data_IF_604154613257
#
_entry.id   IF_604154613257
#
_cell.length_a   1.000
_cell.length_b   1.000
_cell.length_c   1.000
_cell.angle_alpha   90.00
_cell.angle_beta   90.00
_cell.angle_gamma   90.00
#
_symmetry.space_group_name_H-M   'P 1'
#
loop_
_entity.id
_entity.type
_entity.pdbx_description
1 polymer ?
#
# COMPACT_ATOMS: atom_id res chain seq x y z
N UNK A 1 -5.25 4.69 17.60
CA UNK A 1 -4.28 5.76 16.71
C UNK A 1 -5.88 6.72 16.21
N UNK A 2 -5.39 7.57 17.04
CA UNK A 2 -6.24 8.79 16.05
C UNK A 2 -5.79 10.17 16.51
N UNK A 3 -6.64 11.29 15.09
CA UNK A 3 -5.92 12.60 15.35
C UNK A 3 -4.49 13.05 15.32
N UNK A 4 -3.59 12.76 14.04
CA UNK A 4 -2.23 12.79 14.42
C UNK A 4 -2.11 13.43 12.91
N UNK A 5 -1.18 14.54 12.94
CA UNK A 5 -0.44 15.04 11.57
C UNK A 5 1.08 14.41 11.51
N UNK A 6 1.13 14.18 10.28
CA UNK A 6 3.22 13.68 10.07
C UNK A 6 3.53 14.34 8.72
N UNK A 7 4.34 14.79 8.93
CA UNK A 7 5.17 15.93 8.10
C UNK A 7 6.25 14.72 7.61
N UNK A 8 6.50 14.57 6.04
CA UNK A 8 7.81 14.15 5.95
C UNK A 8 8.07 12.65 6.37
N UNK A 9 6.85 11.33 5.84
CA UNK A 9 7.77 10.16 6.51
C UNK A 9 7.68 9.44 5.26
N UNK A 10 8.36 7.90 5.19
CA UNK A 10 7.93 7.02 4.51
C UNK A 10 7.01 6.50 4.53
N UNK A 11 6.27 6.63 5.43
CA UNK A 11 4.46 5.55 5.29
C UNK A 11 4.19 6.38 6.65
N UNK A 12 2.80 6.60 6.40
CA UNK A 12 1.71 7.36 7.38
C UNK A 12 1.63 6.51 8.20
N UNK A 13 0.97 4.94 7.90
CA UNK A 13 0.72 4.23 8.72
C UNK A 13 1.62 2.62 8.02
N UNK A 14 2.38 1.95 9.10
CA UNK A 14 2.57 0.63 8.58
C UNK A 14 2.61 -0.26 9.22
N UNK A 15 2.07 -1.68 9.58
CA UNK A 15 1.81 -2.52 9.80
C UNK A 15 1.95 -3.80 8.62
N UNK A 16 3.39 -4.87 9.87
CA UNK A 16 3.90 -5.80 8.98
C UNK A 16 4.20 -7.20 10.13
N UNK A 17 3.85 -8.32 9.71
CA UNK A 17 3.69 -10.00 10.32
C UNK A 17 5.33 -10.53 9.39
N UNK A 18 6.15 -10.99 9.53
CA UNK A 18 7.20 -11.54 9.30
C UNK A 18 7.79 -13.45 9.87
N UNK A 19 7.30 -13.02 11.00
CA UNK A 19 7.42 -13.97 11.63
C UNK A 19 6.52 -14.94 12.53
N UNK A 20 5.83 -15.25 11.82
CA UNK A 20 4.47 -15.97 12.34
C UNK A 20 3.82 -15.35 13.44
N UNK A 21 3.83 -14.19 14.02
CA UNK A 21 3.24 -13.55 15.03
C UNK A 21 1.75 -13.27 14.18
N UNK A 22 0.21 -13.01 15.28
CA UNK A 22 -0.29 -12.12 15.03
C UNK A 22 -0.75 -10.97 15.33
N UNK A 23 -1.39 -9.77 14.64
CA UNK A 23 -1.56 -8.41 15.14
C UNK A 23 -2.98 -8.55 14.05
N UNK A 24 -4.13 -7.98 15.29
CA UNK A 24 -5.49 -7.33 15.13
C UNK A 24 -5.75 -6.53 15.79
N UNK A 25 -7.23 -6.24 15.72
CA UNK A 25 -8.21 -5.50 16.02
C UNK A 25 -7.74 -3.87 16.09
N UNK A 26 -6.71 -3.42 15.13
CA UNK A 26 -6.11 -2.32 15.17
C UNK A 26 -7.18 -0.96 14.33
N UNK A 27 -7.64 -0.05 14.95
CA UNK A 27 -8.43 1.00 13.97
C UNK A 27 -7.21 2.77 13.96
N UNK A 28 -7.00 2.51 12.53
CA UNK A 28 -6.39 4.12 12.87
C UNK A 28 -7.23 5.02 12.25
N UNK A 29 -7.17 6.16 12.49
CA UNK A 29 -8.26 7.24 12.24
C UNK A 29 -7.95 8.77 12.74
N UNK A 30 -8.34 9.54 11.72
CA UNK A 30 -8.56 11.17 11.67
C UNK A 30 -6.56 11.91 11.52
N UNK A 31 -6.20 11.12 10.15
CA UNK A 31 -4.57 11.02 10.28
C UNK A 31 -4.92 12.20 9.06
N UNK A 32 -3.86 13.19 8.92
CA UNK A 32 -3.16 14.16 7.86
C UNK A 32 -1.60 13.94 7.64
N UNK A 33 -1.08 13.58 6.37
CA UNK A 33 0.49 12.84 6.24
C UNK A 33 0.77 13.61 5.04
N UNK A 34 2.01 13.24 5.19
CA UNK A 34 2.65 13.76 3.61
C UNK A 34 3.61 12.27 3.76
N UNK A 35 3.37 11.26 2.91
CA UNK A 35 5.00 10.31 2.45
C UNK A 35 5.39 10.15 1.09
N UNK A 36 6.67 10.45 1.15
CA UNK A 36 7.68 10.46 0.35
C UNK A 36 9.06 9.87 0.56
N UNK A 37 9.13 8.53 -1.15
CA UNK A 37 10.53 7.76 -1.04
C UNK A 37 11.62 8.23 -0.87
N UNK A 38 12.05 8.60 0.62
CA UNK A 38 13.60 8.94 0.58
C UNK A 38 14.84 8.29 0.03
N UNK A 39 14.44 7.13 -0.42
CA UNK A 39 15.65 6.28 -1.46
C UNK A 39 14.80 5.23 -2.86
N UNK A 40 15.42 5.61 -3.96
CA UNK A 40 14.90 4.84 -5.31
C UNK A 40 14.84 3.80 -4.87
N UNK A 41 15.06 3.06 -6.35
CA UNK A 41 14.94 1.73 -6.36
C UNK A 41 16.34 0.97 -5.25
N UNK A 42 16.19 -0.46 -6.24
CA UNK A 42 17.52 -1.10 -5.52
C UNK A 42 18.77 -1.18 -5.16
N UNK A 43 19.17 0.19 -6.52
CA UNK A 43 20.70 0.53 -6.39
C UNK A 43 21.35 1.69 -4.97
N UNK A 44 20.64 1.79 -4.43
CA UNK A 44 21.08 2.41 -2.93
C UNK A 44 21.79 1.69 -2.46
N UNK A 45 22.57 0.57 -2.74
CA UNK A 45 23.98 0.05 -1.90
C UNK A 45 24.86 1.56 -1.87
N UNK A 46 24.49 2.36 -2.80
CA UNK A 46 25.89 3.07 -3.00
C UNK A 46 25.08 4.92 -2.67
N UNK A 47 24.29 5.07 -1.93
CA UNK A 47 24.19 5.83 -0.76
C UNK A 47 25.38 5.62 -0.09
N UNK A 48 26.41 6.24 0.12
CA UNK A 48 27.86 6.08 0.88
C UNK A 48 27.33 6.01 2.45
N UNK A 49 28.10 5.56 3.40
CA UNK A 49 28.18 4.77 4.55
C UNK A 49 27.68 6.30 5.05
N UNK A 50 26.83 5.74 6.29
CA UNK A 50 25.79 6.29 6.95
C UNK A 50 24.53 6.77 6.65
N UNK A 51 23.97 6.52 6.00
CA UNK A 51 22.32 6.98 4.94
C UNK A 51 21.73 5.61 4.88
N UNK A 52 20.79 5.54 6.37
CA UNK A 52 20.12 4.36 6.57
C UNK A 52 19.55 4.07 5.56
N UNK A 53 19.25 2.40 5.12
CA UNK A 53 18.28 2.10 3.71
C UNK A 53 16.95 2.44 4.74
N UNK A 54 16.37 3.17 3.68
CA UNK A 54 15.05 3.95 4.38
C UNK A 54 14.16 2.48 3.71
N UNK A 55 13.52 2.32 4.30
CA UNK A 55 12.23 1.05 3.97
C UNK A 55 11.11 1.89 3.59
N UNK A 56 10.09 2.10 2.34
CA UNK A 56 9.15 2.52 2.33
C UNK A 56 9.50 3.87 0.86
N UNK A 57 9.10 3.47 0.22
CA UNK A 57 8.52 4.32 -0.99
C UNK A 57 7.48 5.28 -1.10
N UNK A 58 7.21 5.99 0.19
CA UNK A 58 6.14 6.63 0.26
C UNK A 58 5.14 6.35 0.43
N UNK A 59 4.91 4.98 0.49
CA UNK A 59 3.38 4.72 0.74
C UNK A 59 3.27 5.39 2.27
N UNK A 60 1.04 5.30 1.33
CA UNK A 60 0.53 6.66 1.94
C UNK A 60 -0.38 5.09 3.53
N UNK A 61 -0.59 4.21 3.09
CA UNK A 61 -0.87 3.06 3.98
C UNK A 61 -0.30 1.86 3.49
N UNK A 62 0.67 1.08 4.73
CA UNK A 62 1.24 -0.61 4.11
C UNK A 62 0.95 -1.05 5.14
N UNK A 63 0.41 -2.50 4.56
CA UNK A 63 0.44 -3.70 5.16
C UNK A 63 0.92 -4.94 4.68
N UNK A 64 1.87 -5.59 5.39
CA UNK A 64 2.54 -6.09 4.25
C UNK A 64 2.86 -7.81 5.58
N UNK A 65 1.89 -8.95 5.11
CA UNK A 65 2.58 -10.01 5.55
C UNK A 65 3.34 -11.24 4.56
N UNK A 66 4.68 -11.18 4.49
CA UNK A 66 5.44 -12.01 4.20
C UNK A 66 6.79 -12.56 4.91
N UNK A 67 7.16 -13.45 4.78
CA UNK A 67 8.00 -14.42 5.27
C UNK A 67 9.29 -13.50 5.17
N UNK A 68 10.34 -13.57 6.00
CA UNK A 68 11.69 -12.82 6.51
C UNK A 68 12.50 -13.37 5.82
N UNK A 69 13.09 -15.05 5.44
CA UNK A 69 14.37 -15.11 5.10
C UNK A 69 14.30 -16.63 4.43
N UNK A 70 12.86 -17.43 4.61
CA UNK A 70 11.79 -18.01 3.81
C UNK A 70 10.16 -18.17 2.89
N UNK A 71 10.13 -18.28 1.79
CA UNK A 71 9.22 -17.87 1.30
C UNK A 71 7.95 -19.16 1.84
N UNK A 72 8.79 -19.81 2.12
CA UNK A 72 7.93 -21.17 2.09
C UNK A 72 7.27 -21.43 4.01
N UNK A 73 8.07 -20.20 4.92
CA UNK A 73 7.92 -20.19 5.98
C UNK A 73 6.29 -19.74 6.46
N UNK A 74 5.19 -19.90 7.47
CA UNK A 74 4.48 -18.78 7.70
C UNK A 74 4.72 -17.42 8.15
N UNK A 75 4.57 -16.30 7.45
CA UNK A 75 4.67 -15.19 8.08
C UNK A 75 3.59 -14.71 9.29
N UNK A 76 2.57 -14.98 9.37
CA UNK A 76 1.45 -15.02 10.53
C UNK A 76 0.07 -14.26 10.15
N UNK A 77 -0.51 -13.36 10.99
CA UNK A 77 -2.02 -13.22 10.12
C UNK A 77 -2.12 -11.83 10.31
N UNK A 78 -2.75 -10.64 9.62
CA UNK A 78 -2.94 -9.69 9.98
C UNK A 78 -4.49 -9.68 9.84
N UNK A 79 -4.99 -9.03 10.72
CA UNK A 79 -6.73 -8.78 10.19
C UNK A 79 -7.78 -8.16 11.33
N UNK A 80 -8.58 -7.47 10.75
CA UNK A 80 -9.32 -7.11 11.08
C UNK A 80 -8.97 -5.28 11.75
N UNK A 81 -8.42 -4.70 10.79
CA UNK A 81 -7.79 -3.65 10.19
C UNK A 81 -8.65 -2.65 9.78
N UNK A 82 -8.90 -1.52 10.92
CA UNK A 82 -9.83 0.10 10.11
C UNK A 82 -8.52 0.85 10.07
N UNK A 83 -8.81 1.35 8.50
CA UNK A 83 -8.13 2.62 8.45
C UNK A 83 -9.51 3.92 7.91
N UNK A 84 -9.87 5.03 8.76
CA UNK A 84 -10.66 6.26 8.57
C UNK A 84 -10.43 7.27 8.58
N UNK A 85 -11.14 8.10 7.52
CA UNK A 85 -10.58 9.32 7.84
C UNK A 85 -9.20 9.86 7.90
N UNK A 86 -8.65 9.24 6.44
CA UNK A 86 -7.19 9.38 6.26
C UNK A 86 -6.76 10.77 4.61
N UNK A 87 -6.26 11.25 5.13
CA UNK A 87 -5.58 12.17 3.85
C UNK A 87 -4.47 12.69 3.97
N UNK A 88 -3.79 11.64 2.66
CA UNK A 88 -2.70 11.72 2.65
C UNK A 88 -2.27 12.05 1.04
N UNK A 89 -1.03 12.60 1.10
CA UNK A 89 -0.26 13.11 -0.39
C UNK A 89 0.80 11.80 -0.06
N UNK A 90 0.83 11.22 -1.29
CA UNK A 90 1.81 9.92 -1.09
C UNK A 90 2.87 9.80 -2.43
N UNK A 91 3.75 9.20 -2.37
CA UNK A 91 4.49 9.01 -3.82
C UNK A 91 4.23 7.96 -4.08
N UNK A 92 3.64 6.72 -3.20
CA UNK A 92 2.93 5.42 -3.96
C UNK A 92 2.07 4.95 -2.82
N UNK A 93 1.76 3.63 -2.78
CA UNK A 93 0.46 3.19 -3.06
C UNK A 93 -0.15 3.28 -1.50
N UNK A 94 -1.84 3.04 -1.52
CA UNK A 94 -2.21 2.14 -0.20
C UNK A 94 -1.63 0.88 -0.55
N UNK A 95 -0.87 0.17 0.14
CA UNK A 95 -0.59 -1.09 0.02
C UNK A 95 -0.81 -2.49 0.78
N UNK A 96 -1.65 -3.29 0.30
CA UNK A 96 -1.89 -4.48 1.18
C UNK A 96 -1.58 -5.25 0.77
N UNK A 97 -0.61 -6.05 1.36
CA UNK A 97 0.21 -7.44 0.47
C UNK A 97 0.12 -8.39 1.60
N UNK A 98 -0.53 -9.61 1.50
CA UNK A 98 -0.40 -10.81 1.60
C UNK A 98 0.69 -11.86 1.07
N UNK A 99 0.76 -13.31 1.34
CA UNK A 99 1.51 -14.27 0.88
C UNK A 99 0.90 -15.59 1.03
N UNK A 100 1.07 -16.23 -0.08
CA UNK A 100 0.45 -17.83 0.27
C UNK A 100 0.85 -18.34 1.33
N UNK A 101 1.81 -17.63 2.59
CA UNK A 101 1.95 -18.47 3.66
C UNK A 101 2.05 -17.59 4.83
N UNK A 102 0.85 -16.01 4.16
CA UNK A 102 0.54 -15.35 5.69
C UNK A 102 -0.85 -14.83 5.31
N UNK A 103 -1.84 -14.23 6.38
CA UNK A 103 -2.93 -14.31 6.04
C UNK A 103 -2.63 -12.69 6.14
N UNK A 104 -3.83 -11.97 5.32
CA UNK A 104 -4.43 -10.86 5.34
C UNK A 104 -5.61 -10.50 4.98
N UNK A 105 -6.60 -10.34 6.16
CA UNK A 105 -7.96 -10.33 6.16
C UNK A 105 -8.68 -9.14 6.86
N UNK A 106 -10.31 -8.67 6.39
CA UNK A 106 -10.81 -8.28 7.48
C UNK A 106 -10.31 -6.80 7.63
N UNK A 107 -9.53 -6.42 6.16
CA UNK A 107 -9.09 -4.76 6.19
C UNK A 107 -10.17 -4.02 5.50
N UNK A 108 -10.85 -2.97 6.46
CA UNK A 108 -11.64 -1.49 5.60
C UNK A 108 -10.39 -0.26 5.68
N UNK A 109 -10.94 0.16 4.41
CA UNK A 109 -10.29 1.65 4.24
C UNK A 109 -11.32 2.37 3.97
N UNK A 110 -11.84 3.70 4.67
CA UNK A 110 -12.50 4.32 4.19
C UNK A 110 -12.47 5.69 4.61
N UNK A 111 -13.69 6.73 3.72
CA UNK A 111 -13.44 8.08 4.41
C UNK A 111 -12.26 8.80 3.85
N UNK A 112 -11.34 8.16 3.09
CA UNK A 112 -10.20 8.87 3.02
C UNK A 112 -10.07 9.40 1.71
N UNK A 113 -9.00 10.09 1.57
CA UNK A 113 -8.46 11.34 0.47
C UNK A 113 -6.73 10.67 -0.35
N UNK A 114 -6.70 10.07 -1.12
CA UNK A 114 -5.12 9.95 -1.51
C UNK A 114 -4.84 10.00 -2.52
N UNK A 115 -3.50 11.35 -2.78
CA UNK A 115 -3.44 12.04 -3.69
C UNK A 115 -1.69 11.28 -3.76
N UNK A 116 -1.81 10.53 -4.84
CA UNK A 116 -0.53 10.19 -5.22
C UNK A 116 0.27 11.26 -5.87
N UNK A 117 1.36 12.16 -5.55
CA UNK A 117 1.78 13.23 -5.71
C UNK A 117 3.38 13.25 -5.99
N UNK A 118 4.09 13.75 -6.48
CA UNK A 118 5.44 13.95 -6.82
C UNK A 118 5.92 15.28 -5.58
N UNK A 119 6.49 14.15 -4.77
CA UNK A 119 7.25 15.36 -3.83
C UNK A 119 8.39 15.25 -3.47
N UNK A 120 9.50 14.36 -3.48
CA UNK A 120 10.77 13.82 -4.12
C UNK A 120 10.93 13.78 -5.25
N UNK A 121 12.80 13.74 -5.11
CA UNK A 121 13.51 13.00 -6.59
C UNK A 121 13.69 12.00 -6.74
N UNK A 122 12.96 10.77 -5.91
CA UNK A 122 12.97 9.80 -6.54
C UNK A 122 11.84 9.60 -7.10
N UNK A 123 12.06 8.71 -8.15
CA UNK A 123 10.84 8.18 -9.39
C UNK A 123 10.35 6.79 -8.08
N UNK A 124 8.83 6.72 -8.40
CA UNK A 124 8.01 5.85 -8.29
C UNK A 124 8.66 4.46 -9.40
N UNK A 125 7.86 3.76 -8.74
CA UNK A 125 7.41 2.09 -9.66
C UNK A 125 8.21 0.94 -8.39
N UNK A 126 8.36 1.16 -7.48
CA UNK A 126 8.79 -0.33 -6.68
C UNK A 126 7.96 -0.70 -5.91
N UNK A 127 7.94 -1.73 -5.38
CA UNK A 127 7.41 -2.28 -3.80
C UNK A 127 8.35 -2.82 -2.93
N UNK A 128 7.88 -2.25 -1.99
CA UNK A 128 9.02 -2.68 -0.98
C UNK A 128 8.69 -3.42 0.02
N UNK A 129 8.65 -4.93 -0.25
CA UNK A 129 8.81 -6.17 0.99
C UNK A 129 9.39 -6.65 2.07
N UNK A 130 10.63 -5.72 2.21
CA UNK A 130 11.39 -6.08 3.19
C UNK A 130 11.15 -5.66 4.65
N UNK A 131 12.22 -6.47 5.47
CA UNK A 131 12.66 -7.78 4.84
C UNK A 131 12.05 -9.02 4.70
N UNK A 132 12.04 -9.16 3.23
CA UNK A 132 11.90 -10.37 2.92
C UNK A 132 12.46 -11.19 1.82
N UNK A 133 12.48 -12.56 1.41
CA UNK A 133 13.28 -12.96 0.46
C UNK A 133 12.50 -12.04 -1.13
N UNK A 134 11.39 -11.38 -1.01
CA UNK A 134 10.92 -11.08 -2.58
C UNK A 134 11.43 -9.87 -2.47
N UNK A 135 11.81 -9.07 -1.46
CA UNK A 135 12.76 -7.84 -1.23
C UNK A 135 12.31 -6.76 -2.08
N UNK A 136 12.85 -5.85 -3.06
CA UNK A 136 12.28 -4.51 -3.79
C UNK A 136 12.19 -5.13 -4.77
N UNK A 137 10.12 -4.96 -5.58
CA UNK A 137 10.30 -5.64 -6.78
C UNK A 137 9.70 -4.48 -7.66
N UNK A 138 9.99 -3.98 -8.80
CA UNK A 138 9.52 -2.90 -10.19
C UNK A 138 7.74 -3.19 -9.99
N UNK A 139 7.05 -2.19 -10.66
CA UNK A 139 6.00 -2.74 -10.43
C UNK A 139 4.90 -1.57 -10.99
N UNK A 140 4.05 -1.42 -11.33
CA UNK A 140 3.00 -0.36 -12.00
C UNK A 140 2.55 0.13 -10.35
N UNK A 141 2.41 1.52 -9.70
CA UNK A 141 1.62 1.61 -8.76
C UNK A 141 0.69 2.27 -9.26
N UNK A 142 -0.72 1.81 -8.80
CA UNK A 142 -2.32 1.71 -8.61
C UNK A 142 -1.98 2.54 -7.35
N UNK A 143 -2.99 3.52 -7.20
CA UNK A 143 -3.27 4.19 -6.14
C UNK A 143 -3.65 3.05 -4.63
N UNK A 144 -4.61 2.36 -5.03
CA UNK A 144 -5.06 1.54 -3.97
C UNK A 144 -4.32 0.28 -4.73
N UNK A 145 -3.51 -0.70 -3.78
CA UNK A 145 -3.31 -2.16 -4.45
C UNK A 145 -3.45 -3.32 -3.01
N UNK A 146 -4.27 -4.01 -3.76
CA UNK A 146 -4.36 -5.04 -2.72
C UNK A 146 -4.00 -6.73 -3.12
N UNK A 147 -2.87 -7.22 -2.72
CA UNK A 147 -2.49 -8.59 -3.45
C UNK A 147 -2.79 -9.62 -1.92
N UNK A 148 -2.86 -11.06 -2.69
CA UNK A 148 -3.00 -11.92 -1.40
C UNK A 148 -3.91 -11.72 -0.53
N UNK A 149 -5.00 -11.43 -0.42
CA UNK A 149 -5.75 -10.46 0.71
C UNK A 149 -7.47 -11.04 0.54
N UNK A 150 -8.24 -11.52 2.16
CA UNK A 150 -9.34 -11.84 1.38
C UNK A 150 -10.24 -10.90 2.26
N UNK A 151 -11.43 -10.41 1.99
CA UNK A 151 -12.40 -9.80 3.17
C UNK A 151 -11.89 -8.56 2.92
N UNK A 152 -11.23 -7.86 1.88
CA UNK A 152 -10.95 -6.05 1.78
C UNK A 152 -12.56 -5.88 2.15
N UNK A 153 -12.77 -4.09 2.42
CA UNK A 153 -13.42 -3.27 2.17
C UNK A 153 -13.01 -2.16 1.35
N UNK A 154 -12.78 -1.28 0.77
CA UNK A 154 -12.80 0.16 0.18
C UNK A 154 -14.00 0.95 -0.28
N UNK A 155 -13.97 2.03 0.82
CA UNK A 155 -15.28 2.88 0.74
C UNK A 155 -15.16 4.21 0.76
N UNK A 156 -15.48 4.83 0.28
CA UNK A 156 -15.54 6.45 -0.06
C UNK A 156 -14.82 7.12 -0.08
N UNK A 157 -13.49 6.56 -1.14
CA UNK A 157 -12.23 7.23 -1.01
C UNK A 157 -12.15 7.57 -2.48
N UNK A 158 -11.36 9.21 -2.11
CA UNK A 158 -11.17 10.24 -3.44
C UNK A 158 -9.99 9.53 -3.78
N UNK A 159 -9.59 9.30 -4.99
CA UNK A 159 -8.22 9.38 -5.33
C UNK A 159 -7.85 10.57 -6.21
N UNK A 160 -6.43 11.04 -6.33
CA UNK A 160 -6.53 11.62 -7.46
C UNK A 160 -4.38 11.31 -7.34
N UNK A 161 -4.14 11.97 -8.77
CA UNK A 161 -2.84 12.45 -9.10
C UNK A 161 -1.83 13.64 -9.60
N UNK A 162 -1.66 14.08 -8.75
CA UNK A 162 -1.12 15.16 -8.94
C UNK A 162 0.56 15.64 -9.25
N UNK A 163 1.11 15.59 -10.56
CA UNK A 163 2.50 15.70 -11.03
C UNK A 163 2.29 14.29 -12.04
N UNK A 164 3.53 13.84 -12.85
CA UNK A 164 3.93 13.01 -13.36
C UNK A 164 4.76 11.68 -12.95
N UNK A 165 4.43 10.74 -12.96
CA UNK A 165 5.01 9.82 -12.76
C UNK A 165 4.83 8.58 -13.82
N UNK A 166 6.30 8.07 -14.63
CA UNK A 166 5.43 7.01 -15.46
C UNK A 166 4.79 5.68 -15.30
N UNK A 167 5.37 5.21 -13.33
CA UNK A 167 4.58 4.20 -12.69
C UNK A 167 3.58 4.41 -12.29
N UNK A 168 2.90 5.34 -12.30
CA UNK A 168 1.41 5.80 -11.94
C UNK A 168 0.22 5.01 -12.80
N UNK A 169 -0.47 4.30 -11.84
CA UNK A 169 -1.72 3.83 -13.00
C UNK A 169 -2.81 3.19 -12.80
N UNK A 170 -3.38 2.64 -12.38
CA UNK A 170 -4.73 2.42 -11.80
C UNK A 170 -5.47 3.29 -10.83
N UNK A 171 -6.61 3.36 -10.69
CA UNK A 171 -7.04 4.17 -8.97
C UNK A 171 -7.02 2.68 -8.28
N UNK A 172 -7.78 1.55 -8.73
CA UNK A 172 -7.33 0.53 -8.15
C UNK A 172 -6.67 -0.75 -8.80
N UNK A 173 -5.72 -1.72 -8.20
CA UNK A 173 -5.04 -2.49 -8.51
C UNK A 173 -5.46 -3.90 -7.67
N UNK A 174 -5.63 -4.98 -7.96
CA UNK A 174 -5.72 -6.24 -7.07
C UNK A 174 -5.58 -7.23 -7.93
N UNK A 175 -5.01 -8.05 -7.26
CA UNK A 175 -3.87 -9.53 -7.55
C UNK A 175 -4.25 -10.73 -6.67
N UNK A 176 -4.63 -11.65 -6.42
CA UNK A 176 -5.38 -12.97 -5.96
C UNK A 176 -5.71 -12.49 -4.82
N UNK A 177 -6.97 -11.64 -5.11
CA UNK A 177 -7.77 -11.17 -3.99
C UNK A 177 -9.27 -12.64 -3.91
N UNK A 178 -9.35 -12.40 -2.39
CA UNK A 178 -10.91 -13.03 -2.53
C UNK A 178 -11.86 -12.39 -1.89
N UNK A 179 -12.47 -11.94 -2.23
CA UNK A 179 -14.01 -11.08 -1.43
C UNK A 179 -13.37 -9.82 -1.12
N UNK A 180 -13.69 -8.75 -2.24
CA UNK A 180 -13.49 -7.31 -2.12
C UNK A 180 -15.15 -6.53 -2.44
N UNK A 181 -15.19 -5.64 -1.35
CA UNK A 181 -15.94 -4.81 -1.60
C UNK A 181 -15.44 -3.30 -2.03
N UNK A 182 -15.60 -2.99 -3.51
CA UNK A 182 -15.61 -1.10 -3.60
C UNK A 182 -16.83 -0.65 -3.86
N UNK A 183 -17.16 0.50 -2.85
CA UNK A 183 -18.40 1.64 -3.17
C UNK A 183 -17.42 2.91 -2.75
N UNK A 184 -18.24 3.69 -3.13
CA UNK A 184 -18.13 5.17 -3.39
C UNK A 184 -16.48 5.60 -3.66
N UNK A 185 -16.09 4.96 -4.62
CA UNK A 185 -14.96 5.49 -5.14
C UNK A 185 -14.69 6.34 -5.96
N UNK A 186 -13.70 7.46 -5.75
CA UNK A 186 -13.87 8.60 -7.23
C UNK A 186 -12.20 8.47 -7.40
N UNK A 187 -12.18 9.04 -8.78
CA UNK A 187 -10.77 9.14 -9.28
C UNK A 187 -10.81 9.04 -10.95
N UNK A 188 -9.71 9.13 -11.53
CA UNK A 188 -9.79 8.82 -12.80
C UNK A 188 -7.88 7.83 -12.52
N UNK A 189 -7.98 6.97 -13.08
CA UNK A 189 -6.22 6.62 -13.64
C UNK A 189 -5.26 7.54 -14.05
N UNK A 190 -3.71 7.54 -13.29
CA UNK A 190 -3.43 8.34 -13.93
C UNK A 190 -3.05 8.13 -15.24
N UNK A 191 -3.01 7.49 -16.04
CA UNK A 191 -3.25 7.48 -17.50
C UNK A 191 -4.41 7.04 -18.33
N UNK A 192 -4.94 7.92 -19.13
CA UNK A 192 -6.28 7.84 -20.05
C UNK A 192 -6.89 6.48 -20.72
N UNK A 193 -5.72 5.77 -20.96
CA UNK A 193 -5.57 4.33 -21.42
C UNK A 193 -5.65 3.04 -20.58
N UNK A 194 -5.84 3.49 -19.71
CA UNK A 194 -6.10 2.68 -18.25
C UNK A 194 -7.59 2.40 -17.51
N UNK A 195 -8.06 1.50 -17.30
CA UNK A 195 -9.19 1.53 -16.41
C UNK A 195 -9.05 1.55 -14.75
N UNK A 196 -10.30 2.34 -14.59
CA UNK A 196 -10.12 2.61 -13.48
C UNK A 196 -9.95 1.10 -11.74
N UNK A 197 -10.39 0.33 -12.54
CA UNK A 197 -10.08 -1.08 -11.79
C UNK A 197 -9.07 -1.81 -12.45
N UNK A 198 -7.77 -1.73 -12.10
CA UNK A 198 -7.28 -3.50 -12.70
C UNK A 198 -6.88 -4.67 -11.68
N UNK A 199 -7.85 -5.74 -12.04
CA UNK A 199 -8.10 -7.30 -11.41
C UNK A 199 -7.45 -8.33 -12.08
N UNK A 200 -6.57 -8.94 -11.57
CA UNK A 200 -6.12 -10.43 -11.86
C UNK A 200 -6.11 -11.31 -10.85
N UNK A 201 -7.07 -12.42 -10.89
CA UNK A 201 -7.35 -13.32 -10.22
C UNK A 201 -8.10 -13.29 -8.80
N UNK A 202 -9.52 -12.73 -8.96
CA UNK A 202 -9.94 -11.92 -7.95
C UNK A 202 -11.37 -13.07 -8.51
N UNK A 203 -11.49 -13.56 -7.17
CA UNK A 203 -12.67 -14.85 -6.97
C UNK A 203 -13.86 -13.73 -6.45
N UNK A 204 -14.09 -13.04 -5.86
CA UNK A 204 -15.05 -12.19 -5.94
C UNK A 204 -15.13 -10.28 -6.32
N UNK A 205 -15.75 -9.92 -6.48
CA UNK A 205 -15.98 -8.20 -6.43
C UNK A 205 -17.10 -7.97 -6.52
N UNK A 206 -17.50 -6.76 -5.35
CA UNK A 206 -19.10 -6.38 -5.53
C UNK A 206 -18.28 -4.57 -5.98
N UNK A 207 -19.28 -4.19 -6.46
CA UNK A 207 -19.35 -2.46 -6.72
C UNK A 207 -20.46 -2.32 -5.81
N UNK A 208 -20.66 -1.13 -5.79
CA UNK A 208 -21.97 -0.24 -6.15
C UNK A 208 -21.46 0.71 -6.74
#
# INVERSE_FOLDING_TARGET
>A
MSNCVIEECGRAAAIWVRDGATIENISISNVRAICRAYSGCRDNKHIGAGYPYWWGKGEAIYISNTPRNDENLKSGTIKNITFDNMNIDSESSVFVSGSENGTVENIEIRNCKINLKRIGTQQPGWFDYRPSPKDIVKHDIPALYVEHAKNIKLKDITVSFTGEAEAWSNVVGLENVENITISGIEGNPAKPDLTAINAVNVKSIKTD
#
